data_IF_692412724677
#
_entry.id   IF_692412724677
#
_cell.length_a   1.000
_cell.length_b   1.000
_cell.length_c   1.000
_cell.angle_alpha   90.00
_cell.angle_beta   90.00
_cell.angle_gamma   90.00
#
_symmetry.space_group_name_H-M   'P 1'
#
loop_
_entity.id
_entity.type
_entity.pdbx_description
1 polymer ?
#
# COMPACT_ATOMS: atom_id res chain seq x y z
N UNK A 1 -19.26 -11.22 -11.28
CA UNK A 1 -18.45 -9.80 -11.21
C UNK A 1 -19.50 -8.86 -12.02
N UNK A 2 -19.71 -7.64 -11.24
CA UNK A 2 -20.31 -6.65 -11.89
C UNK A 2 -19.31 -5.92 -13.10
N UNK A 3 -18.97 -5.83 -14.62
CA UNK A 3 -18.26 -5.45 -15.00
C UNK A 3 -18.24 -3.82 -15.37
N UNK A 4 -19.00 -3.42 -15.01
CA UNK A 4 -18.97 -2.07 -14.38
C UNK A 4 -18.59 -1.53 -13.43
N UNK A 5 -18.78 -1.71 -12.33
CA UNK A 5 -18.29 -1.58 -11.29
C UNK A 5 -16.51 -2.13 -11.06
N UNK A 6 -16.29 -3.57 -11.98
CA UNK A 6 -14.87 -3.72 -11.45
C UNK A 6 -14.34 -3.38 -12.26
N UNK A 7 -14.79 -2.35 -13.72
CA UNK A 7 -14.05 -1.10 -14.14
C UNK A 7 -13.86 -0.04 -13.65
N UNK A 8 -14.31 0.33 -12.52
CA UNK A 8 -14.40 1.64 -12.31
C UNK A 8 -13.39 1.40 -10.99
N UNK A 9 -13.12 0.36 -10.51
CA UNK A 9 -12.32 -0.23 -9.75
C UNK A 9 -10.71 -0.09 -10.09
N UNK A 10 -10.84 -0.85 -11.27
CA UNK A 10 -9.69 -0.34 -12.14
C UNK A 10 -8.83 1.35 -12.65
N UNK A 11 -10.04 1.62 -12.87
CA UNK A 11 -9.44 3.09 -12.60
C UNK A 11 -8.80 3.61 -11.73
N UNK A 12 -10.19 3.54 -10.36
CA UNK A 12 -9.42 4.11 -9.04
C UNK A 12 -8.13 3.48 -8.86
N UNK A 13 -7.58 2.60 -9.21
CA UNK A 13 -6.25 1.41 -8.53
C UNK A 13 -5.21 2.38 -9.82
N UNK A 14 -5.23 2.49 -10.64
CA UNK A 14 -4.55 3.28 -11.85
C UNK A 14 -4.53 4.41 -11.43
N UNK A 15 -5.54 5.78 -11.07
CA UNK A 15 -5.28 6.86 -10.81
C UNK A 15 -4.82 6.90 -9.12
N UNK A 16 -5.00 5.39 -8.19
CA UNK A 16 -4.18 6.02 -6.98
C UNK A 16 -2.62 5.88 -7.23
N UNK A 17 -2.39 4.33 -8.17
CA UNK A 17 -0.83 4.11 -8.43
C UNK A 17 -0.39 5.06 -9.43
N UNK A 18 -0.78 5.94 -9.88
CA UNK A 18 -0.35 7.35 -11.12
C UNK A 18 -0.15 8.42 -9.98
N UNK A 19 -1.03 8.96 -9.37
CA UNK A 19 -1.38 10.30 -8.96
C UNK A 19 -0.89 10.23 -7.54
N UNK A 20 -0.87 9.55 -6.90
CA UNK A 20 -0.24 8.94 -5.48
C UNK A 20 1.02 8.55 -5.21
N UNK A 21 0.72 6.90 -5.55
CA UNK A 21 2.45 6.77 -5.44
C UNK A 21 3.64 7.35 -6.27
N UNK A 22 3.54 8.07 -7.17
CA UNK A 22 4.42 8.65 -8.16
C UNK A 22 4.93 9.70 -7.35
N UNK A 23 4.47 10.64 -7.38
CA UNK A 23 4.50 11.98 -6.06
C UNK A 23 5.14 11.44 -4.70
N UNK A 24 4.54 10.11 -4.16
CA UNK A 24 5.25 9.51 -3.28
C UNK A 24 6.72 9.16 -3.51
N UNK A 25 6.65 8.41 -4.40
CA UNK A 25 8.02 8.19 -4.63
C UNK A 25 9.39 9.11 -4.63
N UNK A 26 8.83 10.49 -5.30
CA UNK A 26 9.57 11.45 -5.73
C UNK A 26 9.99 11.68 -4.31
N UNK A 27 8.98 12.14 -3.36
CA UNK A 27 9.06 12.80 -2.13
C UNK A 27 9.79 11.76 -1.59
N UNK A 28 10.18 10.24 -1.06
CA UNK A 28 10.81 9.82 -0.23
C UNK A 28 12.05 9.27 -0.99
N UNK A 29 11.92 9.60 -2.27
CA UNK A 29 13.89 9.24 -3.34
C UNK A 29 14.62 10.13 -2.40
N UNK A 30 14.57 11.20 -1.71
CA UNK A 30 15.78 11.76 -0.84
C UNK A 30 16.43 10.75 0.32
N UNK A 31 16.00 10.21 0.98
CA UNK A 31 14.94 9.08 2.30
C UNK A 31 16.18 7.73 1.63
N UNK A 32 15.60 7.63 0.47
CA UNK A 32 16.55 6.27 0.25
C UNK A 32 17.61 6.30 -0.43
N UNK A 33 17.89 7.73 -1.20
CA UNK A 33 19.38 7.90 -0.74
C UNK A 33 20.06 8.49 0.16
N UNK A 34 19.80 8.58 0.95
CA UNK A 34 20.62 8.99 2.23
C UNK A 34 20.74 7.40 3.35
N UNK A 35 19.83 6.57 2.65
CA UNK A 35 19.88 5.20 2.90
C UNK A 35 20.94 3.83 2.28
N UNK A 36 21.22 4.50 1.59
CA UNK A 36 22.14 3.74 0.30
C UNK A 36 21.68 4.23 -1.06
N UNK A 37 22.48 3.89 -2.13
CA UNK A 37 22.19 4.05 -3.41
C UNK A 37 20.80 2.54 -4.04
N UNK A 38 19.43 3.15 -4.11
CA UNK A 38 18.26 2.30 -4.28
C UNK A 38 18.55 1.85 -5.93
N UNK A 39 19.63 2.30 -6.63
CA UNK A 39 19.60 1.78 -7.95
C UNK A 39 21.38 0.57 -7.63
N UNK A 40 21.28 0.34 -7.07
CA UNK A 40 23.23 -0.26 -6.75
C UNK A 40 22.61 -1.73 -7.14
N UNK A 41 23.68 -2.29 -8.03
CA UNK A 41 23.74 -3.68 -8.60
C UNK A 41 24.09 -4.88 -7.29
N UNK A 42 24.90 -4.29 -6.50
CA UNK A 42 25.31 -5.63 -5.24
C UNK A 42 23.77 -5.40 -4.39
N UNK A 43 23.84 -6.96 -4.92
CA UNK A 43 22.56 -7.08 -3.45
C UNK A 43 23.16 -7.70 -1.64
N UNK A 44 22.26 -7.58 -0.65
CA UNK A 44 22.72 -7.58 0.31
C UNK A 44 23.18 -9.04 0.25
N UNK A 45 23.80 -9.45 1.35
CA UNK A 45 24.34 -11.01 1.36
C UNK A 45 23.23 -11.67 2.07
N UNK A 46 23.12 -12.60 2.36
CA UNK A 46 22.19 -13.65 2.33
C UNK A 46 21.41 -13.37 3.81
N UNK A 47 22.25 -13.48 4.88
CA UNK A 47 21.92 -13.39 6.05
C UNK A 47 21.37 -11.90 6.61
N UNK A 48 21.70 -10.87 5.70
CA UNK A 48 21.47 -9.17 6.11
C UNK A 48 19.98 -8.98 5.52
N UNK A 49 19.58 -9.77 4.00
CA UNK A 49 18.46 -10.27 3.86
C UNK A 49 17.39 -10.79 4.54
N UNK A 50 17.60 -11.42 5.28
CA UNK A 50 16.61 -12.36 6.18
C UNK A 50 16.67 -11.17 7.63
N UNK A 51 17.74 -10.92 7.73
CA UNK A 51 17.57 -9.72 8.99
C UNK A 51 16.19 -8.46 8.39
N UNK A 52 16.89 -8.27 7.23
CA UNK A 52 15.95 -6.83 7.29
C UNK A 52 13.96 -7.86 6.56
N UNK A 53 14.37 -8.97 6.12
CA UNK A 53 13.23 -9.05 5.92
C UNK A 53 12.56 -9.92 7.28
N UNK A 54 12.54 -10.11 8.19
CA UNK A 54 12.35 -10.55 9.23
C UNK A 54 11.64 -9.32 10.29
N UNK A 55 12.72 -8.04 9.92
CA UNK A 55 12.55 -6.82 10.55
C UNK A 55 11.24 -5.90 10.53
N UNK A 56 10.98 -5.80 9.12
CA UNK A 56 10.07 -5.40 7.79
C UNK A 56 8.69 -6.02 8.54
N UNK A 57 8.95 -7.30 7.80
CA UNK A 57 7.43 -8.01 8.56
C UNK A 57 7.06 -7.58 9.56
N UNK A 58 7.68 -7.82 10.48
CA UNK A 58 7.39 -7.42 12.37
C UNK A 58 6.85 -5.80 12.05
N UNK A 59 7.54 -4.77 11.43
CA UNK A 59 7.29 -3.76 11.48
C UNK A 59 5.82 -3.64 11.12
N UNK A 60 5.79 -3.97 9.82
CA UNK A 60 4.75 -3.97 8.97
C UNK A 60 3.18 -4.67 9.83
N UNK A 61 3.12 -5.93 10.22
CA UNK A 61 2.46 -6.66 11.33
C UNK A 61 2.02 -5.46 11.98
N UNK A 62 2.82 -4.68 12.72
CA UNK A 62 2.38 -3.87 13.89
C UNK A 62 1.81 -2.47 13.03
N UNK A 63 2.53 -2.08 12.36
CA UNK A 63 2.02 -0.96 11.14
C UNK A 63 0.48 -1.03 10.45
N UNK A 64 0.50 -2.22 9.94
CA UNK A 64 -0.99 -2.61 9.67
C UNK A 64 -1.95 -3.06 10.43
N UNK A 65 -1.21 -4.00 11.26
CA UNK A 65 -2.80 -4.07 12.66
C UNK A 65 -3.53 -2.87 13.12
N UNK A 66 -2.39 -1.46 13.45
CA UNK A 66 -2.92 -0.34 14.77
C UNK A 66 -3.76 0.52 13.10
N UNK A 67 -2.84 0.56 12.29
CA UNK A 67 -3.88 1.84 10.97
C UNK A 67 -4.71 0.93 10.69
N UNK A 68 -5.22 -0.01 10.22
CA UNK A 68 -6.61 -0.67 9.80
C UNK A 68 -7.34 -0.80 11.06
N UNK A 69 -6.96 -1.17 11.84
CA UNK A 69 -7.62 -1.12 13.47
C UNK A 69 -8.45 0.46 13.40
N UNK A 70 -7.61 1.39 13.53
CA UNK A 70 -7.77 2.91 13.20
C UNK A 70 -8.74 3.51 12.07
N UNK A 71 -9.01 2.53 11.10
CA UNK A 71 -9.57 2.82 10.09
C UNK A 71 -10.92 2.13 10.18
N UNK A 72 -10.94 1.45 11.16
CA UNK A 72 -12.00 1.13 11.59
C UNK A 72 -12.86 1.72 12.42
N UNK A 73 -11.91 2.68 12.96
CA UNK A 73 -13.08 3.76 13.71
C UNK A 73 -14.12 4.32 12.74
N UNK A 74 -15.74 3.95 13.85
CA UNK A 74 -16.60 4.53 12.63
C UNK A 74 -16.87 5.91 12.01
N UNK A 75 -16.14 7.21 12.24
CA UNK A 75 -15.78 7.91 11.71
C UNK A 75 -14.80 8.09 10.39
N UNK A 76 -13.82 7.02 10.32
CA UNK A 76 -12.82 6.95 9.63
C UNK A 76 -13.43 5.66 8.77
N UNK A 77 -13.87 4.65 9.28
CA UNK A 77 -14.68 3.56 8.02
C UNK A 77 -15.43 3.73 7.10
N UNK A 78 -16.97 4.94 7.71
CA UNK A 78 -17.85 5.46 6.69
C UNK A 78 -17.16 6.87 5.79
N UNK A 79 -15.64 6.82 6.00
CA UNK A 79 -15.29 8.06 5.19
C UNK A 79 -14.15 7.19 3.98
N UNK A 80 -13.70 6.79 4.71
CA UNK A 80 -12.28 6.55 4.10
C UNK A 80 -12.44 4.86 3.47
N UNK A 81 -12.52 3.80 4.26
CA UNK A 81 -12.41 2.00 4.58
C UNK A 81 -13.37 1.44 4.12
N UNK A 82 -14.09 2.28 4.11
CA UNK A 82 -15.66 1.53 3.08
C UNK A 82 -15.51 1.22 2.05
N UNK A 83 -14.64 1.82 1.06
CA UNK A 83 -15.04 1.96 -0.09
C UNK A 83 -13.79 -0.30 -0.34
N UNK A 84 -12.84 0.41 0.64
CA UNK A 84 -11.88 -0.89 0.60
C UNK A 84 -12.57 -2.35 0.96
N UNK A 85 -13.55 -2.20 1.55
CA UNK A 85 -14.76 -3.43 1.86
C UNK A 85 -16.14 -3.31 1.09
N UNK A 86 -15.85 -2.67 0.12
CA UNK A 86 -17.09 -2.45 -1.00
C UNK A 86 -17.02 -3.80 -1.44
N UNK A 87 -16.08 -4.89 -1.68
CA UNK A 87 -16.17 -6.17 -2.61
C UNK A 87 -15.89 -7.39 -1.56
N UNK A 88 -16.61 -8.37 -1.93
CA UNK A 88 -16.73 -9.63 -1.08
C UNK A 88 -16.08 -10.49 -2.04
N UNK A 89 -16.02 -10.41 -3.18
CA UNK A 89 -15.02 -10.82 -4.09
C UNK A 89 -13.46 -10.80 -4.19
N UNK A 90 -12.53 -11.96 -3.77
CA UNK A 90 -11.17 -11.87 -4.07
C UNK A 90 -10.37 -12.08 -5.11
N UNK A 91 -11.05 -10.90 -6.06
CA UNK A 91 -10.11 -10.19 -6.96
C UNK A 91 -8.97 -9.57 -6.79
N UNK A 92 -7.99 -10.19 -7.57
CA UNK A 92 -6.11 -9.78 -7.03
C UNK A 92 -6.37 -8.29 -7.47
N UNK A 93 -6.84 -7.42 -8.17
CA UNK A 93 -6.85 -5.94 -8.87
C UNK A 93 -7.59 -5.36 -7.60
N UNK A 94 -8.28 -5.96 -6.44
CA UNK A 94 -9.08 -5.51 -5.57
C UNK A 94 -8.62 -5.39 -4.15
N UNK A 95 -7.50 -5.68 -4.00
CA UNK A 95 -6.80 -5.98 -3.05
C UNK A 95 -6.23 -4.49 -2.92
N UNK A 96 -5.57 -3.84 -3.83
CA UNK A 96 -5.23 -2.55 -3.85
C UNK A 96 -6.54 -1.25 -4.65
N UNK A 97 -7.70 -1.62 -4.63
CA UNK A 97 -8.88 -1.01 -4.46
C UNK A 97 -8.81 -0.38 -3.11
N UNK A 98 -8.64 0.95 -2.96
CA UNK A 98 -8.92 2.08 -1.93
C UNK A 98 -9.06 3.51 -1.85
N UNK A 99 -9.27 4.07 -0.80
CA UNK A 99 -9.69 5.15 -0.53
C UNK A 99 -8.82 6.12 -1.09
N UNK A 100 -7.60 7.03 -1.97
CA UNK A 100 -6.28 8.04 -1.58
C UNK A 100 -6.14 7.87 -0.42
N UNK A 101 -6.40 8.57 0.84
CA UNK A 101 -5.97 8.79 2.29
C UNK A 101 -5.18 7.11 2.79
N UNK A 102 -6.06 6.08 2.47
CA UNK A 102 -5.75 4.38 2.86
C UNK A 102 -4.40 4.03 1.43
N UNK A 103 -4.52 4.65 0.67
CA UNK A 103 -3.64 3.95 -0.28
C UNK A 103 -2.09 4.31 0.03
N UNK A 104 -1.74 5.86 0.87
CA UNK A 104 -0.85 6.34 1.50
C UNK A 104 0.17 4.97 1.99
#
# INVERSE_FOLDING_TARGET
VDPVKLRQSIRTVLFNQTMISLPMLVIFYPIFKWRGDPCCRELPTFHWFLVELAFFTLVEEILFYYSHRLLHHPTLYKKIHKKHHEWTAPIGVISVYAHPIEHV
#
